data_IF_581556728528
#
_entry.id   IF_581556728528
#
_cell.length_a   1.000
_cell.length_b   1.000
_cell.length_c   1.000
_cell.angle_alpha   90.00
_cell.angle_beta   90.00
_cell.angle_gamma   90.00
#
_symmetry.space_group_name_H-M   'P 1'
#
loop_
_entity.id
_entity.type
_entity.pdbx_description
1 polymer ?
#
# COMPACT_ATOMS: atom_id res chain seq x y z
N UNK A 1 -27.60 1.75 63.28
CA UNK A 1 -26.13 1.03 63.25
C UNK A 1 -26.09 -0.34 63.74
N UNK A 2 -24.96 -0.52 63.21
CA UNK A 2 -24.80 -2.35 62.37
C UNK A 2 -26.13 -2.66 61.25
N UNK A 3 -25.72 -3.60 60.23
CA UNK A 3 -24.01 -3.71 59.61
C UNK A 3 -24.61 -4.50 58.34
N UNK A 4 -23.90 -3.80 57.01
CA UNK A 4 -24.44 -4.44 55.70
C UNK A 4 -23.10 -5.35 55.84
N UNK A 5 -23.47 -6.83 55.60
CA UNK A 5 -22.39 -7.36 54.69
C UNK A 5 -22.94 -8.49 53.61
N UNK A 6 -23.47 -8.70 52.56
CA UNK A 6 -23.37 -10.06 52.24
C UNK A 6 -22.51 -10.64 51.96
N UNK A 7 -22.37 -11.86 52.38
CA UNK A 7 -21.58 -12.81 51.99
C UNK A 7 -22.21 -13.38 50.42
N UNK A 8 -20.78 -12.49 49.55
CA UNK A 8 -21.12 -12.45 48.50
C UNK A 8 -20.49 -14.02 47.90
N UNK A 9 -21.29 -14.27 46.81
CA UNK A 9 -21.11 -15.36 45.98
C UNK A 9 -20.14 -14.63 45.10
N UNK A 10 -18.31 -14.61 45.15
CA UNK A 10 -17.69 -14.42 44.13
C UNK A 10 -16.26 -15.34 44.56
N UNK A 11 -16.66 -16.52 44.11
CA UNK A 11 -16.23 -17.37 43.23
C UNK A 11 -15.78 -16.54 41.45
N UNK A 12 -14.94 -15.63 41.62
CA UNK A 12 -14.54 -14.62 40.83
C UNK A 12 -13.36 -15.68 40.19
N UNK A 13 -13.86 -16.84 39.72
CA UNK A 13 -12.88 -17.66 38.74
C UNK A 13 -11.66 -16.13 37.62
N UNK A 14 -10.36 -16.59 37.89
CA UNK A 14 -9.29 -15.84 37.55
C UNK A 14 -9.72 -16.32 35.62
N UNK A 15 -10.48 -15.72 35.29
CA UNK A 15 -10.79 -14.99 33.85
C UNK A 15 -9.88 -13.97 33.29
N UNK A 16 -8.41 -14.44 33.88
CA UNK A 16 -7.02 -14.27 32.88
C UNK A 16 -7.43 -15.14 31.23
N UNK A 17 -9.05 -14.83 30.93
CA UNK A 17 -8.98 -15.91 29.22
C UNK A 17 -8.11 -14.66 28.85
N UNK A 18 -7.05 -15.10 28.26
CA UNK A 18 -6.10 -14.69 27.25
C UNK A 18 -6.53 -14.97 26.31
N UNK A 19 -7.63 -13.63 25.78
CA UNK A 19 -8.04 -13.82 24.40
C UNK A 19 -6.81 -13.62 23.20
N UNK A 20 -6.60 -14.71 23.19
CA UNK A 20 -6.03 -15.08 21.27
C UNK A 20 -6.96 -14.56 20.72
N UNK A 21 -7.14 -13.62 20.60
CA UNK A 21 -7.73 -12.68 19.37
C UNK A 21 -7.08 -13.02 18.11
N UNK A 22 -7.63 -13.59 17.24
CA UNK A 22 -6.82 -13.22 16.14
C UNK A 22 -6.24 -12.13 15.15
N UNK A 23 -5.64 -11.80 15.52
CA UNK A 23 -5.11 -10.37 15.32
C UNK A 23 -4.63 -11.25 14.10
N UNK A 24 -5.13 -10.74 12.97
CA UNK A 24 -4.60 -11.15 11.95
C UNK A 24 -3.40 -9.83 11.61
N UNK A 25 -2.09 -10.20 11.37
CA UNK A 25 -0.99 -9.75 11.77
C UNK A 25 -1.21 -8.36 10.99
N UNK A 26 -1.32 -7.24 11.91
CA UNK A 26 -1.78 -5.64 11.45
C UNK A 26 -0.58 -5.48 10.53
N UNK A 27 -0.67 -4.67 9.08
CA UNK A 27 0.80 -4.27 8.40
C UNK A 27 0.76 -2.89 9.07
N UNK A 28 2.36 -3.52 9.68
CA UNK A 28 2.67 -1.86 10.56
C UNK A 28 2.88 -0.94 9.64
N UNK A 29 3.09 0.11 9.50
CA UNK A 29 3.60 1.37 8.83
C UNK A 29 5.06 1.95 9.16
N UNK A 30 5.78 1.65 8.81
CA UNK A 30 7.04 2.26 9.31
C UNK A 30 7.72 3.30 7.81
N UNK A 31 8.77 4.17 8.68
CA UNK A 31 9.68 5.04 8.02
C UNK A 31 11.06 4.95 8.29
N UNK A 32 11.93 5.06 6.82
CA UNK A 32 13.43 4.96 7.38
C UNK A 32 13.80 5.06 5.80
N UNK A 33 15.73 4.61 5.92
CA UNK A 33 15.95 4.61 4.55
C UNK A 33 16.89 3.20 4.00
N UNK A 34 17.06 3.15 2.92
CA UNK A 34 17.73 1.84 2.62
C UNK A 34 19.05 1.94 2.78
N UNK A 35 19.37 1.15 3.42
CA UNK A 35 20.59 1.01 4.48
C UNK A 35 21.70 -0.13 2.50
N UNK A 36 21.32 -0.91 2.24
CA UNK A 36 21.99 -1.26 0.95
C UNK A 36 20.93 -2.01 -0.05
N UNK A 37 20.94 -2.10 -0.77
CA UNK A 37 20.07 -2.98 -1.82
C UNK A 37 20.95 -3.81 -3.10
N UNK A 38 21.05 -5.08 -3.22
CA UNK A 38 21.85 -5.28 -4.22
C UNK A 38 20.82 -5.55 -5.28
N UNK A 39 21.13 -5.19 -6.58
CA UNK A 39 19.94 -5.16 -7.71
C UNK A 39 20.61 -6.36 -8.34
N UNK A 40 21.39 -7.16 -8.39
CA UNK A 40 21.44 -8.26 -9.15
C UNK A 40 20.72 -9.58 -8.37
N UNK A 41 20.33 -9.48 -7.32
CA UNK A 41 20.10 -10.84 -6.20
C UNK A 41 18.43 -10.17 -6.28
N UNK A 42 18.23 -8.72 -6.02
CA UNK A 42 16.63 -8.15 -5.94
C UNK A 42 16.26 -7.92 -4.59
N UNK A 43 17.38 -7.93 -3.41
CA UNK A 43 16.89 -7.54 -2.09
C UNK A 43 17.60 -7.09 -1.62
N UNK A 44 17.44 -6.10 -0.17
CA UNK A 44 18.09 -5.33 0.27
C UNK A 44 17.53 -5.41 1.83
N UNK A 45 18.24 -4.63 2.58
CA UNK A 45 17.34 -3.96 3.92
C UNK A 45 17.35 -2.59 3.78
N UNK A 46 16.19 -2.20 4.65
CA UNK A 46 15.71 -0.61 5.25
C UNK A 46 16.12 -0.59 6.58
N UNK A 47 16.50 0.15 6.99
CA UNK A 47 16.97 0.82 8.61
C UNK A 47 15.52 1.62 8.85
N UNK A 48 15.23 0.99 9.76
CA UNK A 48 13.53 1.87 10.07
C UNK A 48 13.74 2.95 11.41
N UNK A 49 14.01 4.01 10.90
CA UNK A 49 14.12 5.39 11.57
C UNK A 49 12.50 5.42 12.38
N UNK A 50 11.58 5.11 12.11
CA UNK A 50 10.21 5.31 12.16
C UNK A 50 9.22 4.94 12.52
N UNK A 51 8.30 4.08 13.87
CA UNK A 51 7.17 3.32 13.62
C UNK A 51 5.85 4.13 14.40
N UNK A 52 5.23 4.12 13.13
CA UNK A 52 3.76 4.53 13.22
C UNK A 52 3.70 5.92 13.99
N UNK A 53 4.76 6.51 13.22
CA UNK A 53 4.86 8.27 13.62
C UNK A 53 5.44 8.15 14.77
N UNK A 54 6.18 7.44 15.34
CA UNK A 54 7.12 7.51 16.88
C UNK A 54 8.52 7.11 16.35
N UNK A 55 9.72 8.04 17.08
CA UNK A 55 10.83 7.55 16.39
C UNK A 55 11.53 6.91 17.31
N UNK A 56 12.26 5.84 17.06
CA UNK A 56 12.86 4.75 17.41
C UNK A 56 14.28 4.53 18.11
N UNK A 57 14.29 4.84 19.47
CA UNK A 57 16.01 4.32 19.63
C UNK A 57 16.18 3.68 19.31
N UNK A 58 16.46 2.29 18.97
CA UNK A 58 17.22 1.30 17.90
C UNK A 58 16.40 1.21 17.11
N UNK A 59 17.49 1.41 15.59
CA UNK A 59 16.88 1.16 14.14
C UNK A 59 16.96 -0.20 13.27
N UNK A 60 15.55 -0.71 13.46
CA UNK A 60 15.43 -2.52 13.15
C UNK A 60 16.22 -2.29 12.07
N UNK A 61 16.52 -3.38 11.63
CA UNK A 61 16.71 -4.17 10.02
C UNK A 61 15.83 -4.83 9.68
N UNK A 62 14.78 -4.14 7.96
CA UNK A 62 13.77 -4.66 8.42
C UNK A 62 13.77 -5.28 6.55
N UNK A 63 13.68 -6.51 5.99
CA UNK A 63 14.14 -7.06 4.90
C UNK A 63 13.03 -6.79 4.05
N UNK A 64 13.63 -6.48 2.94
CA UNK A 64 13.04 -5.71 1.35
C UNK A 64 13.15 -6.78 -0.06
N UNK A 65 12.09 -6.94 -0.80
CA UNK A 65 12.29 -8.05 -1.96
C UNK A 65 11.96 -6.85 -2.80
N UNK A 66 13.01 -7.28 -3.95
CA UNK A 66 12.24 -6.43 -5.05
C UNK A 66 10.48 -6.15 -5.80
N UNK A 67 9.83 -7.67 -5.31
CA UNK A 67 8.58 -7.54 -5.65
C UNK A 67 7.33 -6.85 -4.69
N UNK A 68 8.25 -6.38 -3.60
CA UNK A 68 7.30 -5.28 -2.58
C UNK A 68 7.53 -3.90 -3.11
N UNK A 69 8.72 -3.47 -3.95
CA UNK A 69 8.56 -2.34 -4.32
C UNK A 69 7.50 -1.72 -5.56
N UNK A 70 6.95 -0.90 -5.06
CA UNK A 70 5.68 0.00 -5.70
C UNK A 70 6.39 0.66 -6.86
N UNK A 71 6.99 0.10 -7.89
CA UNK A 71 7.80 1.29 -9.26
C UNK A 71 7.31 0.66 -10.58
N UNK A 72 7.34 1.16 -11.60
CA UNK A 72 7.12 0.61 -12.59
C UNK A 72 8.66 0.31 -13.46
N UNK A 73 8.76 -0.75 -14.34
CA UNK A 73 9.77 -1.51 -14.81
C UNK A 73 10.83 -2.28 -13.88
N UNK A 74 11.91 -1.85 -13.66
CA UNK A 74 13.35 -2.36 -13.47
C UNK A 74 12.96 -1.75 -11.49
N UNK A 75 12.75 -3.17 -10.63
CA UNK A 75 12.68 -2.34 -9.26
C UNK A 75 14.23 -2.34 -8.11
N UNK A 76 14.42 -1.52 -8.15
CA UNK A 76 15.37 -1.16 -7.07
C UNK A 76 15.75 -0.09 -5.81
N UNK A 77 16.17 -0.04 -5.09
CA UNK A 77 16.05 1.13 -4.37
C UNK A 77 17.69 1.75 -4.06
N UNK A 78 17.80 3.43 -4.06
CA UNK A 78 19.01 3.76 -3.81
C UNK A 78 19.38 3.37 -2.51
N UNK A 79 20.77 3.68 -2.55
CA UNK A 79 21.11 3.50 -1.35
C UNK A 79 21.29 5.03 -0.26
N UNK A 80 20.49 5.02 0.88
CA UNK A 80 20.29 6.16 1.64
C UNK A 80 18.77 6.79 1.40
N UNK A 81 18.33 6.40 0.38
CA UNK A 81 17.29 6.83 -0.17
C UNK A 81 15.78 6.60 0.54
N UNK A 82 15.39 7.35 1.64
CA UNK A 82 13.89 7.73 2.29
C UNK A 82 12.91 7.36 1.54
N UNK A 83 12.16 6.17 1.93
CA UNK A 83 11.44 5.06 2.04
C UNK A 83 10.37 4.90 2.96
N UNK A 84 8.71 4.86 2.73
CA UNK A 84 7.55 4.63 3.36
C UNK A 84 7.29 3.23 3.19
N UNK A 85 6.93 2.37 4.31
CA UNK A 85 6.95 1.07 3.98
C UNK A 85 5.90 0.59 4.92
N UNK A 86 4.92 -0.82 4.53
CA UNK A 86 5.01 -1.57 5.74
C UNK A 86 5.10 -3.08 6.01
N UNK A 87 5.14 -3.39 6.50
CA UNK A 87 5.74 -4.35 7.62
C UNK A 87 5.11 -5.42 8.11
N UNK A 88 5.55 -6.81 8.46
CA UNK A 88 4.88 -7.56 9.46
C UNK A 88 6.07 -8.42 10.32
N UNK A 89 6.09 -9.16 11.05
CA UNK A 89 6.70 -10.03 11.86
C UNK A 89 6.50 -11.18 11.65
N UNK A 90 7.58 -11.99 10.92
CA UNK A 90 8.06 -13.64 10.02
C UNK A 90 9.04 -14.26 10.95
N UNK A 91 8.78 -15.05 10.94
CA UNK A 91 10.05 -16.40 11.29
C UNK A 91 11.58 -15.69 11.05
N UNK A 92 11.68 -15.09 9.76
CA UNK A 92 13.31 -14.46 9.71
C UNK A 92 13.14 -12.90 10.38
N UNK A 93 12.65 -12.58 10.96
CA UNK A 93 12.49 -10.92 11.14
C UNK A 93 10.87 -9.94 10.56
N UNK A 94 11.82 -8.78 10.75
CA UNK A 94 11.21 -8.22 10.10
C UNK A 94 11.25 -7.96 8.81
N UNK A 95 9.84 -8.59 7.63
CA UNK A 95 9.94 -8.77 6.72
C UNK A 95 8.49 -7.20 5.87
N UNK A 96 9.07 -6.48 5.10
CA UNK A 96 8.67 -5.88 3.69
C UNK A 96 6.54 -6.18 3.94
N UNK A 97 5.77 -5.67 3.23
CA UNK A 97 4.61 -5.68 2.48
C UNK A 97 4.33 -5.28 1.70
N UNK A 98 4.80 -3.80 1.66
CA UNK A 98 4.89 -2.67 0.47
C UNK A 98 5.58 -1.77 0.90
N UNK A 99 6.23 -1.39 -0.21
CA UNK A 99 7.86 -0.16 0.07
C UNK A 99 6.92 1.18 -1.28
N UNK A 100 6.98 2.29 -0.75
CA UNK A 100 7.11 3.30 -1.70
C UNK A 100 8.19 4.79 -1.03
N UNK A 101 7.91 5.66 -2.00
CA UNK A 101 8.82 6.58 -1.72
C UNK A 101 8.03 7.33 -0.47
N UNK A 102 8.65 8.62 -0.45
CA UNK A 102 8.30 9.67 0.81
C UNK A 102 6.40 9.78 0.36
N UNK A 103 5.75 10.19 0.82
CA UNK A 103 4.70 11.07 0.59
C UNK A 103 3.68 9.57 -0.80
N UNK A 104 4.16 8.67 -0.63
CA UNK A 104 3.36 7.37 -0.90
C UNK A 104 3.92 7.43 -3.19
N UNK A 105 4.45 8.32 -2.76
CA UNK A 105 5.52 8.47 -4.57
C UNK A 105 5.96 6.98 -5.14
N UNK A 106 6.59 6.99 -6.36
CA UNK A 106 7.42 5.64 -6.74
C UNK A 106 8.71 5.80 -5.87
N UNK A 107 9.63 4.91 -6.31
CA UNK A 107 10.77 4.93 -5.19
C UNK A 107 11.53 5.48 -6.49
N UNK A 108 12.72 6.00 -6.24
CA UNK A 108 13.75 6.91 -7.16
C UNK A 108 14.92 5.39 -8.04
N UNK A 109 14.96 4.26 -6.70
CA UNK A 109 15.52 3.38 -7.84
C UNK A 109 17.55 3.63 -7.97
N UNK A 110 17.65 2.18 -8.19
CA UNK A 110 19.29 2.72 -8.15
C UNK A 110 20.00 3.21 -9.85
N UNK A 111 21.18 3.90 -9.39
CA UNK A 111 20.94 4.84 -10.45
C UNK A 111 22.33 3.91 -11.67
N UNK A 112 22.44 2.86 -11.16
CA UNK A 112 23.55 1.53 -11.90
C UNK A 112 22.43 0.95 -12.56
N UNK A 113 21.56 1.55 -13.13
CA UNK A 113 20.90 0.96 -14.42
C UNK A 113 21.83 1.61 -15.71
N UNK A 114 21.97 0.73 -16.68
CA UNK A 114 22.93 1.46 -17.61
C UNK A 114 21.97 1.93 -18.14
N UNK A 115 22.05 3.27 -18.32
CA UNK A 115 21.47 3.97 -19.68
C UNK A 115 21.10 3.60 -20.75
N UNK A 116 21.12 2.50 -21.01
CA UNK A 116 20.88 1.93 -22.53
C UNK A 116 19.74 3.16 -22.95
N UNK A 117 20.11 3.95 -23.85
CA UNK A 117 19.71 4.82 -24.29
C UNK A 117 17.94 4.74 -24.20
N UNK A 118 17.41 6.06 -23.48
CA UNK A 118 16.04 5.95 -23.50
C UNK A 118 15.29 5.65 -25.20
N UNK A 119 14.68 4.22 -24.72
CA UNK A 119 13.74 4.36 -26.19
C UNK A 119 13.08 5.41 -25.58
N UNK A 120 12.53 6.21 -26.58
CA UNK A 120 10.98 6.56 -26.64
C UNK A 120 10.06 5.52 -26.45
N UNK A 121 8.71 5.52 -25.72
CA UNK A 121 8.32 4.65 -25.90
C UNK A 121 7.31 5.17 -27.27
N UNK A 122 7.35 4.97 -28.26
CA UNK A 122 6.53 4.87 -29.61
C UNK A 122 6.44 3.79 -30.13
N UNK A 123 5.35 3.55 -29.70
CA UNK A 123 4.14 2.64 -31.11
C UNK A 123 2.90 2.76 -29.89
N UNK A 124 2.04 3.77 -29.82
CA UNK A 124 0.52 3.70 -30.23
C UNK A 124 0.54 3.73 -31.70
N UNK A 125 0.92 3.04 -32.30
CA UNK A 125 0.69 3.10 -33.95
C UNK A 125 -0.53 3.61 -33.79
N UNK A 126 -0.35 4.90 -34.13
CA UNK A 126 -1.56 5.54 -34.87
C UNK A 126 -2.21 4.38 -36.03
N UNK A 127 -3.38 3.89 -35.73
CA UNK A 127 -4.45 3.34 -36.53
C UNK A 127 -5.06 4.49 -37.64
N UNK A 128 -4.68 4.14 -38.54
CA UNK A 128 -4.59 5.35 -40.20
C UNK A 128 -6.21 5.02 -40.33
N UNK A 129 -6.86 5.55 -39.88
CA UNK A 129 -7.97 6.60 -40.67
C UNK A 129 -8.92 5.10 -41.15
N UNK A 130 -9.80 4.45 -40.40
CA UNK A 130 -11.27 4.58 -40.61
C UNK A 130 -12.38 4.82 -40.10
N UNK A 131 -12.81 5.58 -40.05
CA UNK A 131 -13.80 6.52 -39.54
C UNK A 131 -14.25 6.72 -37.86
N UNK A 132 -13.87 7.69 -38.25
CA UNK A 132 -15.39 8.95 -37.41
C UNK A 132 -16.48 8.39 -36.59
N UNK A 133 -16.42 8.49 -35.25
CA UNK A 133 -17.78 9.15 -34.77
C UNK A 133 -17.55 9.81 -33.21
N UNK A 134 -18.02 10.95 -32.90
CA UNK A 134 -17.83 11.34 -31.30
C UNK A 134 -19.25 10.48 -30.78
N UNK A 135 -19.22 9.98 -29.26
CA UNK A 135 -19.55 9.94 -28.66
C UNK A 135 -19.26 9.98 -27.36
N UNK A 136 -18.74 11.17 -26.62
CA UNK A 136 -19.25 11.77 -25.80
C UNK A 136 -18.90 11.14 -24.57
N UNK A 137 -18.62 11.32 -23.26
CA UNK A 137 -18.79 11.20 -22.27
C UNK A 137 -20.19 11.12 -21.43
N UNK A 138 -20.97 9.94 -20.77
CA UNK A 138 -21.73 10.76 -20.34
C UNK A 138 -22.12 10.62 -18.88
N UNK A 139 -22.22 11.53 -18.59
CA UNK A 139 -22.43 11.76 -17.11
C UNK A 139 -23.65 10.85 -16.46
N UNK A 140 -23.22 10.46 -15.12
CA UNK A 140 -24.18 9.83 -14.25
C UNK A 140 -25.61 9.62 -14.55
N UNK A 141 -26.26 8.42 -14.21
CA UNK A 141 -27.73 8.25 -14.39
C UNK A 141 -28.32 8.67 -12.60
N UNK A 142 -28.39 9.69 -12.95
CA UNK A 142 -29.41 10.00 -11.84
C UNK A 142 -31.19 9.57 -12.30
N UNK A 143 -31.87 9.07 -11.41
CA UNK A 143 -33.33 8.26 -11.72
C UNK A 143 -34.13 9.04 -12.17
N UNK A 144 -35.21 8.30 -12.64
CA UNK A 144 -36.46 8.35 -12.71
C UNK A 144 -37.19 9.44 -14.42
N UNK A 145 -37.72 8.40 -15.09
CA UNK A 145 -39.27 8.54 -15.81
C UNK A 145 -39.59 10.08 -15.92
N UNK A 146 -40.31 10.34 -16.73
CA UNK A 146 -41.21 10.53 -17.43
C UNK A 146 -41.21 11.05 -18.93
N UNK A 147 -42.28 9.86 -19.40
CA UNK A 147 -41.69 9.71 -20.83
C UNK A 147 -43.34 10.32 -21.47
N UNK A 148 -43.40 11.32 -22.01
CA UNK A 148 -44.97 12.16 -23.07
C UNK A 148 -44.31 13.20 -23.60
N UNK A 149 -44.10 12.92 -25.25
CA UNK A 149 -45.09 13.41 -26.47
C UNK A 149 -44.63 12.30 -27.73
N UNK A 150 -45.37 11.81 -27.99
CA UNK A 150 -46.67 11.92 -28.45
C UNK A 150 -46.63 12.28 -30.19
N UNK A 151 -46.55 11.60 -30.92
CA UNK A 151 -46.32 11.45 -32.45
C UNK A 151 -47.88 11.22 -32.68
N UNK A 152 -48.11 12.16 -33.35
CA UNK A 152 -49.33 12.19 -34.93
C UNK A 152 -48.76 12.94 -35.91
N UNK A 153 -48.41 12.03 -36.60
CA UNK A 153 -48.47 12.68 -37.94
C UNK A 153 -49.19 12.03 -38.95
N UNK A 154 -50.47 12.83 -39.38
CA UNK A 154 -51.74 12.24 -40.51
C UNK A 154 -51.26 13.60 -41.65
N UNK A 155 -51.18 13.57 -42.64
CA UNK A 155 -51.79 13.87 -43.65
C UNK A 155 -51.75 15.16 -44.14
#
# INVERSE_FOLDING_TARGET
IGEIAYLGTFYTCISIHTQEERILPQPVSGAGHCKWFNVRMGFGFISMTSSEGSPLDLPPDVFVHQSKLVMDGFRSLKEGEQVEFTFKKSSKGLECLRVTGPGGGPCAGSERRPKGKATPQKNQILYPFFLHCMRLNPPHPMMSHFCICGERWQS
#
